data_IF_509993759610
#
_entry.id   IF_509993759610
#
_cell.length_a   1.000
_cell.length_b   1.000
_cell.length_c   1.000
_cell.angle_alpha   90.00
_cell.angle_beta   90.00
_cell.angle_gamma   90.00
#
_symmetry.space_group_name_H-M   'P 1'
#
loop_
_entity.id
_entity.type
_entity.pdbx_description
1 polymer ?
#
# COMPACT_ATOMS: atom_id res chain seq x y z
N UNK A 1 2.04 -3.13 9.04
CA UNK A 1 2.92 -4.13 8.79
C UNK A 1 3.29 -4.37 7.12
N UNK A 2 2.54 -3.77 5.90
CA UNK A 2 3.15 -4.02 4.64
C UNK A 2 4.07 -2.97 4.86
N UNK A 3 3.74 -1.68 4.92
CA UNK A 3 4.68 -0.28 4.73
C UNK A 3 6.07 -0.79 5.62
N UNK A 4 6.19 -1.40 6.54
CA UNK A 4 6.97 -1.64 7.78
C UNK A 4 8.14 -2.24 6.62
N UNK A 5 7.60 -3.39 5.53
CA UNK A 5 8.39 -4.52 5.69
C UNK A 5 8.61 -3.53 4.04
N UNK A 6 7.89 -2.75 3.42
CA UNK A 6 8.22 -1.85 2.33
C UNK A 6 9.79 -0.91 2.35
N UNK A 7 9.67 -0.46 3.64
CA UNK A 7 10.55 0.40 4.16
C UNK A 7 12.20 -0.31 4.33
N UNK A 8 12.03 -1.63 4.46
CA UNK A 8 13.25 -2.16 4.45
C UNK A 8 13.68 -2.29 2.96
N UNK A 9 12.75 -2.73 2.28
CA UNK A 9 13.44 -3.21 1.12
C UNK A 9 12.46 -2.45 -0.11
N UNK A 10 12.59 -1.49 -0.41
CA UNK A 10 12.27 -0.05 -1.00
C UNK A 10 11.95 -0.44 -2.24
N UNK A 11 13.08 -1.53 -3.01
CA UNK A 11 13.49 -1.95 -5.08
C UNK A 11 12.89 -3.37 -4.82
N UNK A 12 12.65 -3.96 -3.79
CA UNK A 12 12.73 -5.35 -3.64
C UNK A 12 11.18 -5.84 -4.46
N UNK A 13 10.20 -5.40 -3.60
CA UNK A 13 9.01 -5.76 -3.80
C UNK A 13 7.94 -5.24 -4.64
N UNK A 14 6.78 -5.72 -5.19
CA UNK A 14 5.67 -5.18 -5.81
C UNK A 14 4.42 -5.50 -4.84
N UNK A 15 3.77 -4.30 -4.52
CA UNK A 15 2.46 -4.37 -3.84
C UNK A 15 1.36 -4.30 -4.05
N UNK A 16 0.29 -5.48 -4.42
CA UNK A 16 -0.77 -5.45 -5.53
C UNK A 16 -2.08 -6.13 -3.82
N UNK A 17 -3.03 -5.28 -4.45
CA UNK A 17 -4.28 -5.77 -3.88
C UNK A 17 -4.88 -7.20 -4.61
N UNK A 18 -5.04 -8.08 -4.16
CA UNK A 18 -5.62 -9.38 -4.93
C UNK A 18 -6.87 -9.72 -4.45
N UNK A 19 -7.40 -10.88 -5.10
CA UNK A 19 -8.71 -11.17 -4.04
C UNK A 19 -8.45 -12.79 -4.47
N UNK A 20 -8.05 -13.37 -4.27
CA UNK A 20 -7.83 -14.89 -4.03
C UNK A 20 -8.81 -16.19 -3.88
N UNK A 21 -9.16 -16.89 -4.22
CA UNK A 21 -10.23 -17.67 -4.00
C UNK A 21 -11.68 -17.13 -4.46
N UNK A 22 -11.70 -16.42 -5.71
CA UNK A 22 -12.75 -15.79 -6.38
C UNK A 22 -13.21 -14.96 -5.61
N UNK A 23 -12.56 -13.81 -4.68
CA UNK A 23 -12.94 -12.85 -3.90
C UNK A 23 -13.30 -13.16 -2.44
N UNK A 24 -13.08 -14.22 -2.20
CA UNK A 24 -13.40 -15.03 -0.96
C UNK A 24 -12.35 -14.31 0.14
N UNK A 25 -11.47 -13.94 -0.20
CA UNK A 25 -10.06 -12.79 0.88
C UNK A 25 -9.64 -12.00 -0.31
N UNK A 26 -9.98 -10.99 0.87
CA UNK A 26 -8.72 -9.37 0.36
C UNK A 26 -7.59 -9.14 1.05
N UNK A 27 -6.81 -10.10 0.18
CA UNK A 27 -5.56 -9.54 0.67
C UNK A 27 -4.76 -8.20 -0.24
N UNK A 28 -3.28 -7.86 0.29
CA UNK A 28 -2.38 -7.26 0.38
C UNK A 28 -0.98 -8.44 0.06
N UNK A 29 -0.87 -8.29 -1.32
CA UNK A 29 0.26 -9.04 -1.51
C UNK A 29 1.56 -8.39 -1.76
N UNK A 30 2.76 -8.57 -1.33
CA UNK A 30 3.81 -8.07 -1.90
C UNK A 30 4.70 -9.20 -2.40
N UNK A 31 5.07 -9.35 -3.68
CA UNK A 31 5.72 -10.15 -4.56
C UNK A 31 6.87 -9.74 -4.84
N UNK A 32 7.42 -10.65 -4.60
CA UNK A 32 9.28 -10.47 -4.91
C UNK A 32 9.88 -10.24 -6.54
N UNK A 33 10.02 -9.29 -6.89
CA UNK A 33 10.70 -9.21 -8.32
C UNK A 33 11.80 -9.74 -9.15
N UNK A 34 12.49 -10.33 -8.22
CA UNK A 34 13.49 -11.60 -8.65
C UNK A 34 13.39 -13.24 -8.44
N UNK A 35 12.13 -13.42 -7.33
CA UNK A 35 11.67 -14.57 -6.90
C UNK A 35 10.17 -14.57 -6.73
N UNK A 36 9.05 -14.46 -7.86
CA UNK A 36 7.86 -14.65 -7.53
C UNK A 36 7.11 -15.68 -7.12
N UNK A 37 7.84 -16.76 -6.59
CA UNK A 37 7.15 -17.76 -6.07
C UNK A 37 7.17 -17.51 -4.69
N UNK A 38 8.21 -16.61 -3.74
CA UNK A 38 8.40 -16.16 -2.50
C UNK A 38 7.20 -14.83 -2.35
N UNK A 39 6.32 -14.71 -1.78
CA UNK A 39 5.30 -13.56 -1.89
C UNK A 39 4.90 -13.75 0.09
N UNK A 40 4.63 -12.36 0.41
CA UNK A 40 4.03 -11.95 1.67
C UNK A 40 2.53 -11.82 1.24
N UNK A 41 1.27 -12.50 1.73
CA UNK A 41 0.36 -12.64 1.71
C UNK A 41 -0.74 -11.67 3.00
N UNK A 42 -0.80 -10.64 2.98
CA UNK A 42 -1.55 -10.32 4.13
C UNK A 42 -3.26 -10.33 4.06
N UNK A 43 -3.78 -11.04 4.70
CA UNK A 43 -5.25 -11.10 4.39
C UNK A 43 -6.14 -9.76 5.15
N UNK A 44 -6.93 -8.80 4.63
CA UNK A 44 -7.21 -7.56 5.67
C UNK A 44 -8.56 -8.24 6.59
N UNK A 45 -8.40 -9.11 6.24
CA UNK A 45 -9.70 -10.19 7.12
C UNK A 45 -8.74 -10.82 8.58
N UNK A 46 -7.74 -10.61 8.65
CA UNK A 46 -6.84 -11.24 9.70
C UNK A 46 -6.02 -11.80 9.99
N UNK A 47 -5.13 -12.20 8.75
CA UNK A 47 -4.39 -13.65 8.77
C UNK A 47 -3.25 -12.90 7.46
N UNK A 48 -1.93 -13.07 8.28
CA UNK A 48 -0.27 -12.85 7.31
C UNK A 48 -0.09 -14.77 7.08
N UNK A 49 0.46 -14.61 5.83
CA UNK A 49 0.83 -15.63 4.81
C UNK A 49 2.03 -15.70 3.99
N UNK A 50 3.27 -15.99 4.43
CA UNK A 50 4.49 -16.49 3.20
C UNK A 50 4.10 -17.49 2.64
N UNK A 51 3.70 -17.17 1.93
CA UNK A 51 3.97 -18.30 0.38
C UNK A 51 5.50 -18.31 -0.03
N UNK A 52 5.73 -20.00 0.19
CA UNK A 52 7.65 -20.69 -0.60
C UNK A 52 7.24 -21.63 -1.46
N UNK A 53 8.08 -22.16 -2.20
CA UNK A 53 8.49 -23.24 -2.78
C UNK A 53 9.07 -24.74 -1.57
N UNK A 54 9.47 -24.10 -0.48
CA UNK A 54 9.74 -25.23 0.55
C UNK A 54 8.69 -25.17 1.77
N UNK A 55 8.19 -24.10 2.08
CA UNK A 55 7.35 -24.14 3.39
C UNK A 55 6.25 -23.00 3.31
N UNK A 56 5.28 -22.80 3.77
CA UNK A 56 4.28 -22.01 4.07
C UNK A 56 3.99 -21.60 5.22
N UNK A 57 4.30 -20.26 5.91
CA UNK A 57 3.89 -20.20 7.05
C UNK A 57 3.09 -19.07 7.72
N UNK A 58 2.16 -18.97 8.80
CA UNK A 58 0.75 -18.21 8.69
C UNK A 58 0.80 -17.75 10.12
N UNK A 59 0.42 -16.93 10.23
CA UNK A 59 0.44 -15.91 11.67
C UNK A 59 -1.36 -15.96 11.86
N UNK A 60 -2.44 -15.81 12.46
CA UNK A 60 -3.28 -15.13 12.72
C UNK A 60 -3.47 -14.47 13.83
N UNK A 61 -2.10 -14.29 14.73
CA UNK A 61 -2.05 -13.73 16.04
C UNK A 61 -1.39 -12.08 15.58
N UNK A 62 -1.30 -11.67 14.21
CA UNK A 62 0.01 -11.05 13.99
C UNK A 62 -0.45 -9.80 14.29
N UNK A 63 -1.65 -9.33 14.54
CA UNK A 63 -2.21 -8.02 14.95
C UNK A 63 -0.87 -7.80 16.28
N UNK A 64 -1.66 -8.68 17.55
CA UNK A 64 -0.79 -8.55 18.65
C UNK A 64 0.34 -8.59 18.59
N UNK A 65 1.25 -9.32 17.71
CA UNK A 65 2.61 -8.94 17.38
C UNK A 65 3.24 -8.03 16.60
N UNK A 66 2.32 -7.22 16.33
CA UNK A 66 2.81 -5.73 15.76
C UNK A 66 2.38 -4.80 17.03
N UNK A 67 1.53 -5.11 17.73
CA UNK A 67 1.39 -4.16 18.38
C UNK A 67 2.46 -4.20 20.06
N UNK A 68 3.04 -5.43 19.64
CA UNK A 68 4.44 -5.62 21.01
C UNK A 68 5.38 -4.54 21.18
N UNK A 69 5.67 -4.90 22.08
CA UNK A 69 6.77 -3.74 22.31
C UNK A 69 8.08 -3.67 21.56
N UNK A 70 8.48 -4.97 21.10
CA UNK A 70 9.44 -5.31 20.29
C UNK A 70 8.52 -5.73 18.86
N UNK A 71 7.61 -5.15 17.90
CA UNK A 71 7.39 -5.21 16.62
C UNK A 71 8.51 -5.67 15.96
N UNK A 72 9.47 -5.25 15.32
CA UNK A 72 10.40 -5.88 15.04
C UNK A 72 11.13 -7.04 15.04
N UNK A 73 11.08 -7.38 15.92
CA UNK A 73 11.20 -9.01 16.21
C UNK A 73 10.44 -9.76 15.00
N UNK A 74 9.20 -9.93 15.39
CA UNK A 74 8.03 -10.44 14.22
C UNK A 74 8.46 -9.83 12.64
N UNK A 75 8.76 -8.70 12.69
CA UNK A 75 8.99 -8.32 10.73
C UNK A 75 10.29 -9.13 10.54
N UNK A 76 11.29 -9.54 11.36
CA UNK A 76 11.73 -9.99 11.25
C UNK A 76 12.05 -11.39 10.69
N UNK A 77 11.26 -11.92 11.65
CA UNK A 77 10.97 -13.33 11.48
C UNK A 77 10.16 -13.41 9.80
N UNK A 78 9.37 -12.58 9.47
CA UNK A 78 8.82 -12.48 8.67
C UNK A 78 10.00 -12.07 7.11
N UNK A 79 10.94 -11.42 7.79
CA UNK A 79 12.08 -11.47 6.75
C UNK A 79 12.33 -12.55 5.81
N UNK A 80 12.93 -13.42 7.19
CA UNK A 80 13.54 -14.49 7.25
C UNK A 80 12.50 -15.61 6.78
N UNK A 81 11.60 -16.00 6.82
CA UNK A 81 10.56 -16.62 6.21
C UNK A 81 9.98 -16.27 4.71
N UNK A 82 10.37 -15.12 4.36
CA UNK A 82 10.80 -14.74 3.03
C UNK A 82 11.53 -14.87 2.19
N UNK A 83 13.20 -15.39 3.20
CA UNK A 83 14.29 -15.95 2.49
C UNK A 83 15.19 -15.15 2.26
N UNK A 84 14.53 -13.48 3.25
CA UNK A 84 15.69 -12.85 3.38
C UNK A 84 17.01 -12.31 4.14
N UNK A 85 17.86 -11.73 4.05
CA UNK A 85 18.57 -11.39 5.28
C UNK A 85 17.72 -10.43 5.88
N UNK A 86 17.85 -10.31 7.52
CA UNK A 86 17.37 -9.21 8.18
C UNK A 86 18.15 -7.59 8.04
N UNK A 87 17.81 -6.61 7.30
CA UNK A 87 18.33 -5.47 7.11
C UNK A 87 18.85 -5.03 8.63
N UNK A 88 20.21 -4.45 8.75
CA UNK A 88 20.46 -3.51 9.86
C UNK A 88 20.14 -2.12 10.06
N UNK A 89 20.46 -1.57 9.09
CA UNK A 89 20.01 -0.14 8.44
C UNK A 89 18.86 0.20 7.36
N UNK A 90 17.54 1.04 7.74
CA UNK A 90 16.64 1.28 6.63
C UNK A 90 17.35 2.24 6.02
N UNK A 91 16.83 2.07 4.47
CA UNK A 91 16.80 3.06 3.60
C UNK A 91 16.81 4.51 3.84
N UNK A 92 17.00 5.18 3.13
CA UNK A 92 15.89 6.60 3.04
C UNK A 92 14.67 6.49 2.27
N UNK A 93 13.85 7.74 2.76
CA UNK A 93 11.98 7.11 2.20
C UNK A 93 12.21 7.91 0.95
N UNK A 94 11.59 6.41 -0.38
CA UNK A 94 11.21 7.04 -1.25
C UNK A 94 10.33 7.18 -1.77
N UNK A 95 9.51 7.72 -2.75
CA UNK A 95 8.38 8.78 -2.69
C UNK A 95 7.31 7.58 -2.58
N UNK A 96 7.52 5.79 -3.01
CA UNK A 96 6.50 5.28 -2.84
C UNK A 96 6.47 4.69 -1.05
N UNK A 97 7.79 4.66 -0.60
CA UNK A 97 7.52 4.65 0.74
C UNK A 97 6.66 5.61 1.29
N UNK A 98 7.11 6.84 1.13
CA UNK A 98 5.90 8.16 1.29
C UNK A 98 4.64 7.89 1.27
N UNK A 99 4.02 7.77 0.35
CA UNK A 99 2.69 7.19 -0.60
C UNK A 99 1.97 5.53 1.14
N UNK A 100 2.87 5.16 0.86
CA UNK A 100 2.97 4.01 1.51
C UNK A 100 2.77 4.35 2.89
N UNK A 101 3.56 4.56 3.80
CA UNK A 101 3.18 6.10 5.23
C UNK A 101 1.98 6.44 5.40
N UNK A 102 1.92 7.58 4.38
CA UNK A 102 0.70 8.60 3.92
C UNK A 102 -0.62 7.97 4.34
N UNK A 103 -0.83 7.02 3.83
CA UNK A 103 -2.05 5.54 3.72
C UNK A 103 -2.14 5.15 4.62
N UNK A 104 -1.13 5.01 5.33
CA UNK A 104 -1.27 4.25 6.48
C UNK A 104 -1.34 5.07 7.94
N UNK A 105 -0.53 5.98 7.79
CA UNK A 105 -1.16 7.04 9.22
C UNK A 105 -2.57 8.05 9.00
N UNK A 106 -2.88 7.73 7.31
CA UNK A 106 -4.26 8.48 7.45
C UNK A 106 -5.12 7.49 7.80
N UNK A 107 -5.41 5.87 7.31
CA UNK A 107 -6.27 4.93 7.81
C UNK A 107 -5.89 5.23 9.11
N UNK A 108 -4.46 5.12 9.82
CA UNK A 108 -4.59 5.22 11.42
C UNK A 108 -5.86 5.80 11.97
N UNK A 109 -5.24 7.21 11.71
CA UNK A 109 -6.26 8.60 12.22
C UNK A 109 -7.46 8.37 12.01
N UNK A 110 -7.97 7.73 11.03
CA UNK A 110 -9.64 7.48 10.48
C UNK A 110 -9.97 6.68 11.68
N UNK A 111 -9.49 5.74 12.43
CA UNK A 111 -9.88 4.70 13.45
C UNK A 111 -10.97 5.42 14.07
N UNK A 112 -11.85 4.31 14.63
CA UNK A 112 -13.05 5.07 15.46
C UNK A 112 -13.95 5.97 14.84
N UNK A 113 -14.04 6.25 13.44
CA UNK A 113 -15.02 7.08 12.86
C UNK A 113 -16.52 6.50 12.66
N UNK A 114 -17.14 7.49 12.35
CA UNK A 114 -18.59 6.70 12.08
C UNK A 114 -18.39 5.96 10.54
N UNK A 115 -17.76 6.72 9.28
CA UNK A 115 -17.28 6.95 8.20
C UNK A 115 -16.96 5.70 8.24
N UNK A 116 -16.93 4.79 7.06
CA UNK A 116 -15.69 3.41 6.63
C UNK A 116 -14.59 4.50 5.52
N UNK A 117 -13.84 4.11 6.00
CA UNK A 117 -12.26 4.34 5.46
C UNK A 117 -11.93 3.42 4.95
N UNK A 118 -11.44 2.97 3.46
CA UNK A 118 -10.82 1.85 2.82
C UNK A 118 -9.46 2.61 2.70
N UNK A 119 -8.72 1.81 2.09
CA UNK A 119 -7.26 2.04 1.18
C UNK A 119 -7.57 1.20 -0.47
N UNK A 120 -7.56 1.24 -1.10
CA UNK A 120 -8.04 0.16 -2.54
C UNK A 120 -6.92 0.41 -3.74
N UNK A 121 -6.58 -0.06 -4.46
CA UNK A 121 -5.98 -0.70 -5.40
C UNK A 121 -6.43 0.20 -6.58
N UNK A 122 -6.07 0.91 -7.53
CA UNK A 122 -6.71 1.38 -8.84
C UNK A 122 -7.12 0.47 -9.84
N UNK A 123 -6.41 -0.79 -9.78
CA UNK A 123 -6.82 -2.29 -10.74
C UNK A 123 -7.26 -2.98 -9.19
N UNK A 124 -8.32 -3.60 -9.42
CA UNK A 124 -9.10 -4.56 -9.09
C UNK A 124 -8.65 -6.37 -9.60
N UNK A 125 -8.07 -7.03 -8.89
CA UNK A 125 -7.66 -8.01 -9.52
C UNK A 125 -8.40 -8.95 -8.69
N UNK A 126 -9.70 -9.47 -9.48
CA UNK A 126 -10.39 -10.97 -9.29
C UNK A 126 -10.18 -11.90 -10.49
N UNK A 127 -10.34 -12.94 -10.06
CA UNK A 127 -10.14 -14.17 -10.90
C UNK A 127 -11.81 -14.73 -11.20
N UNK A 128 -12.83 -14.10 -11.12
CA UNK A 128 -14.09 -14.84 -11.50
C UNK A 128 -14.71 -13.39 -12.47
N UNK A 129 -14.79 -12.69 -12.28
CA UNK A 129 -15.55 -11.88 -13.26
C UNK A 129 -15.76 -10.33 -13.34
N UNK A 130 -14.92 -9.87 -12.54
CA UNK A 130 -14.53 -8.10 -12.76
C UNK A 130 -13.18 -7.27 -12.33
N UNK A 131 -12.44 -8.21 -13.05
CA UNK A 131 -11.34 -7.68 -12.47
C UNK A 131 -10.75 -6.14 -13.89
N UNK A 132 -9.84 -5.70 -13.57
CA UNK A 132 -9.85 -4.42 -13.98
C UNK A 132 -9.21 -3.36 -13.59
N UNK A 133 -9.01 -2.13 -14.62
CA UNK A 133 -8.72 -0.74 -14.08
C UNK A 133 -10.54 -0.37 -13.23
N UNK A 134 -10.38 0.11 -12.25
CA UNK A 134 -11.35 0.63 -12.05
C UNK A 134 -12.08 2.26 -12.24
N UNK A 135 -11.80 2.29 -13.63
CA UNK A 135 -11.97 3.64 -14.43
C UNK A 135 -12.85 4.72 -13.72
N UNK A 136 -14.17 4.39 -13.37
CA UNK A 136 -15.41 5.37 -12.64
C UNK A 136 -14.72 5.71 -11.17
N UNK A 137 -13.83 5.20 -10.82
CA UNK A 137 -12.85 5.99 -9.35
C UNK A 137 -11.45 7.37 -10.50
N UNK A 138 -11.53 6.77 -11.36
CA UNK A 138 -10.02 7.60 -12.18
C UNK A 138 -10.94 8.75 -12.57
N UNK A 139 -12.50 8.72 -13.36
CA UNK A 139 -13.25 9.97 -14.17
C UNK A 139 -13.44 11.11 -12.82
N UNK A 140 -13.33 10.62 -11.41
CA UNK A 140 -13.34 11.66 -10.19
C UNK A 140 -12.18 12.86 -10.34
N UNK A 141 -11.34 12.32 -11.00
CA UNK A 141 -10.28 13.43 -10.41
C UNK A 141 -9.69 13.66 -11.88
N UNK A 142 -10.01 14.92 -12.34
CA UNK A 142 -9.73 15.48 -13.74
C UNK A 142 -7.92 15.29 -13.80
N UNK A 143 -7.31 15.62 -12.98
CA UNK A 143 -5.67 16.20 -13.35
C UNK A 143 -4.54 14.61 -13.51
N UNK A 144 -5.53 13.44 -12.91
CA UNK A 144 -4.61 12.13 -13.16
C UNK A 144 -4.06 11.94 -14.69
N UNK A 145 -5.08 12.59 -15.41
CA UNK A 145 -4.38 12.17 -17.49
C UNK A 145 -3.23 13.37 -17.21
N UNK A 146 -3.15 14.69 -16.70
CA UNK A 146 -2.34 15.30 -16.83
C UNK A 146 -0.74 15.51 -16.50
N UNK A 147 -0.85 13.58 -16.13
CA UNK A 147 0.78 13.51 -15.62
C UNK A 147 1.08 12.19 -16.14
N UNK A 148 2.57 12.00 -16.25
CA UNK A 148 2.73 11.00 -16.92
C UNK A 148 2.35 9.91 -15.64
N UNK A 149 2.37 8.93 -16.32
CA UNK A 149 2.00 7.55 -15.49
C UNK A 149 3.17 7.35 -14.76
N UNK A 150 2.89 7.22 -13.02
CA UNK A 150 4.20 6.70 -12.19
C UNK A 150 5.22 5.46 -13.13
N UNK A 151 6.54 5.85 -13.20
CA UNK A 151 7.50 4.93 -13.09
C UNK A 151 7.49 3.40 -12.96
N UNK A 152 6.95 2.87 -14.23
CA UNK A 152 6.82 1.05 -14.30
C UNK A 152 7.95 0.95 -13.80
N UNK A 153 7.62 -0.21 -13.04
CA UNK A 153 8.90 -1.16 -12.61
C UNK A 153 9.61 -1.94 -13.73
N UNK A 154 10.64 -1.74 -14.04
CA UNK A 154 11.12 -2.11 -15.45
C UNK A 154 11.12 -3.65 -15.40
N UNK A 155 10.62 -4.17 -16.58
CA UNK A 155 10.71 -5.79 -16.97
C UNK A 155 9.49 -6.32 -16.50
N UNK A 156 8.34 -5.68 -16.47
CA UNK A 156 6.88 -6.55 -15.90
C UNK A 156 5.84 -5.50 -16.23
N UNK A 157 5.32 -6.17 -17.36
CA UNK A 157 3.74 -5.68 -18.39
C UNK A 157 2.45 -5.89 -17.14
N UNK A 158 3.20 -5.04 -16.18
CA UNK A 158 2.02 -4.66 -14.93
C UNK A 158 1.17 -3.71 -15.47
N UNK A 159 -0.19 -3.45 -15.67
CA UNK A 159 -1.44 -2.41 -15.79
C UNK A 159 -1.12 -1.01 -14.55
N UNK A 160 -1.07 -0.21 -15.63
CA UNK A 160 -0.26 1.56 -14.89
C UNK A 160 -1.42 1.73 -13.23
N UNK A 161 -2.61 0.92 -13.65
CA UNK A 161 -3.29 1.13 -12.43
C UNK A 161 -3.12 0.88 -11.42
N UNK A 162 -1.92 -0.31 -11.31
CA UNK A 162 -1.23 -0.95 -10.12
C UNK A 162 -0.86 0.29 -9.07
N UNK A 163 -0.50 1.37 -10.03
CA UNK A 163 0.27 1.86 -9.38
C UNK A 163 -0.48 3.51 -8.78
N UNK A 164 -2.09 3.42 -8.74
CA UNK A 164 -2.76 4.45 -8.05
C UNK A 164 -3.67 3.59 -7.06
N UNK A 165 -3.54 3.77 -5.79
CA UNK A 165 -4.20 4.20 -4.72
C UNK A 165 -4.92 4.83 -4.28
N UNK A 166 -6.39 4.50 -3.68
CA UNK A 166 -7.77 5.22 -2.94
C UNK A 166 -8.23 5.14 -2.03
N UNK A 167 -7.87 6.36 -1.63
CA UNK A 167 -8.70 6.82 -0.07
C UNK A 167 -10.23 6.57 -0.15
N UNK A 168 -11.32 5.64 0.21
CA UNK A 168 -12.40 5.84 0.18
C UNK A 168 -13.08 5.94 1.20
N UNK A 169 -14.07 7.03 1.29
CA UNK A 169 -15.33 7.39 2.23
C UNK A 169 -16.42 6.95 1.68
N UNK A 170 -16.87 5.16 2.47
CA UNK A 170 -18.38 5.22 2.52
C UNK A 170 -18.55 4.78 0.82
N UNK A 171 -17.52 3.81 0.48
CA UNK A 171 -17.50 3.92 -1.12
C UNK A 171 -17.24 4.56 -2.19
N UNK A 172 -17.28 6.36 -1.64
CA UNK A 172 -17.14 7.13 -2.50
C UNK A 172 -15.35 7.28 -2.75
N UNK A 173 -14.57 7.82 -3.62
CA UNK A 173 -13.08 7.84 -3.35
C UNK A 173 -13.10 9.19 -3.27
N UNK A 174 -11.85 9.79 -2.51
CA UNK A 174 -11.97 10.75 -1.73
C UNK A 174 -10.61 12.02 -2.34
N UNK A 175 -9.31 10.44 -2.14
CA UNK A 175 -7.95 11.02 -2.50
C UNK A 175 -7.85 9.53 -3.55
N UNK A 176 -6.83 10.30 -4.37
CA UNK A 176 -5.98 9.41 -5.46
C UNK A 176 -4.71 9.65 -4.87
N UNK A 177 -3.82 8.68 -4.94
CA UNK A 177 -2.20 8.70 -4.77
C UNK A 177 -1.37 7.59 -5.50
N UNK A 178 -0.66 8.10 -6.23
CA UNK A 178 0.56 7.13 -6.76
C UNK A 178 1.30 6.93 -6.05
N UNK A 179 2.00 6.01 -6.64
CA UNK A 179 3.32 5.36 -6.04
C UNK A 179 4.89 6.38 -6.43
N UNK A 180 4.70 7.38 -7.64
CA UNK A 180 5.79 8.33 -7.58
C UNK A 180 5.49 9.45 -6.06
N UNK A 181 4.63 9.20 -5.37
CA UNK A 181 4.60 10.66 -3.99
C UNK A 181 3.63 11.28 -4.69
N UNK A 182 2.49 11.45 -5.73
CA UNK A 182 1.86 12.25 -5.96
C UNK A 182 0.20 12.28 -5.50
N UNK A 183 -0.23 13.19 -4.16
CA UNK A 183 -1.90 12.89 -4.22
C UNK A 183 -2.71 13.93 -4.92
N UNK A 184 -3.87 13.60 -5.36
CA UNK A 184 -4.87 13.92 -6.34
C UNK A 184 -6.08 13.92 -5.75
N UNK A 185 -6.65 15.27 -5.15
CA UNK A 185 -7.86 15.47 -4.61
C UNK A 185 -8.55 15.92 -5.37
N UNK A 186 -10.00 15.50 -5.53
CA UNK A 186 -11.32 16.18 -6.36
C UNK A 186 -12.12 17.26 -6.92
N UNK A 187 -11.20 18.41 -5.96
CA UNK A 187 -11.01 19.66 -6.47
C UNK A 187 -10.28 20.23 -7.62
N UNK A 188 -9.46 19.17 -8.27
CA UNK A 188 -8.41 19.39 -9.17
C UNK A 188 -7.07 19.88 -8.97
N UNK A 189 -6.55 19.26 -7.39
CA UNK A 189 -5.28 19.83 -7.58
C UNK A 189 -4.35 18.43 -7.22
N UNK A 190 -3.08 18.86 -7.32
CA UNK A 190 -2.09 17.54 -6.97
C UNK A 190 -1.19 18.30 -6.35
N UNK A 191 -1.12 17.26 -5.50
CA UNK A 191 0.30 17.62 -4.63
C UNK A 191 1.50 16.48 -3.91
N UNK A 192 2.79 17.16 -4.12
CA UNK A 192 3.99 16.51 -4.38
C UNK A 192 3.82 15.74 -2.70
N UNK A 193 3.69 14.98 -2.45
CA UNK A 193 4.35 13.92 -1.17
C UNK A 193 5.65 13.98 -0.70
N UNK A 194 6.80 14.09 -1.80
CA UNK A 194 7.84 13.87 -1.15
C UNK A 194 8.76 15.15 -0.50
N UNK A 195 7.79 16.46 -1.66
CA UNK A 195 8.35 18.20 -1.04
C UNK A 195 7.94 18.35 -0.23
N UNK A 196 6.29 17.80 0.63
CA UNK A 196 6.52 18.34 1.57
C UNK A 196 6.62 17.58 2.89
N UNK A 197 7.34 16.16 2.48
CA UNK A 197 7.57 15.19 3.75
C UNK A 197 9.57 15.92 3.47
N UNK A 198 10.19 16.56 2.62
CA UNK A 198 11.25 16.91 2.80
C UNK A 198 11.40 18.05 3.64
N UNK A 199 10.54 19.04 3.79
CA UNK A 199 10.37 20.21 4.42
C UNK A 199 10.20 20.49 6.51
N UNK A 200 9.13 18.92 6.21
CA UNK A 200 8.98 18.27 7.57
C UNK A 200 9.23 17.27 8.30
N UNK A 201 10.44 16.27 7.69
CA UNK A 201 10.69 14.91 7.92
C UNK A 201 9.29 14.28 8.51
N UNK A 202 7.99 14.77 8.73
CA UNK A 202 7.02 14.15 9.52
C UNK A 202 6.42 13.87 8.87
N UNK A 203 5.68 12.44 8.84
CA UNK A 203 4.57 11.99 8.15
C UNK A 203 3.07 12.53 8.10
N UNK A 204 2.90 12.82 9.27
CA UNK A 204 1.40 13.42 9.95
C UNK A 204 1.37 14.90 9.28
N UNK A 205 2.59 15.91 9.51
CA UNK A 205 2.61 17.04 9.21
C UNK A 205 2.12 16.87 7.32
N UNK A 206 2.25 15.61 6.10
CA UNK A 206 2.28 15.42 4.99
C UNK A 206 0.72 15.01 5.31
N UNK A 207 0.14 14.30 5.74
CA UNK A 207 -1.06 13.99 5.78
C UNK A 207 -2.24 15.17 6.30
N UNK A 208 -1.73 15.90 7.21
CA UNK A 208 -2.65 17.57 7.41
C UNK A 208 -2.59 18.25 6.19
N UNK A 209 -1.49 18.34 5.94
CA UNK A 209 -1.16 19.53 4.46
C UNK A 209 -2.25 19.01 3.56
N UNK A 210 -2.49 18.04 3.46
CA UNK A 210 -2.87 17.01 1.89
C UNK A 210 -4.58 16.71 2.27
N UNK A 211 -4.58 16.32 3.08
CA UNK A 211 -6.15 15.79 3.63
C UNK A 211 -6.71 15.90 4.86
N UNK A 212 -6.29 17.10 5.49
CA UNK A 212 -6.50 17.67 6.49
C UNK A 212 -8.09 18.13 6.83
N UNK A 213 -8.69 18.56 6.05
CA UNK A 213 -10.07 18.62 5.40
C UNK A 213 -10.91 17.32 5.68
N UNK A 214 -10.45 16.21 4.85
CA UNK A 214 -10.96 14.97 5.49
C UNK A 214 -10.61 14.30 6.34
N UNK A 215 -9.88 14.83 7.64
CA UNK A 215 -9.77 14.56 8.71
C UNK A 215 -10.48 15.52 9.88
N UNK A 216 -10.76 14.80 10.62
CA UNK A 216 -11.65 15.73 12.04
C UNK A 216 -11.09 16.83 12.85
#
# INVERSE_FOLDING_TARGET
MVTELWRRFPHRFTLFETHPGGGAYDTLDLIDRTDSARRLQVNRGGSVHVWGLDENRSWSDWLDRMLDDEPQIFLDEITEALGRQVVQTISASTPTTITYRFIAEFLTHSIGRRERWECRNGFGDSSVWTGGKRQDWFDVFPHIADHSPPQRLENQPIETAYCYWFLIRNSEPQLCIDTDGVAYCMEGTAKQLPELYAKSRRIWSVVNSVAGDLLP
#
